data_IF_811630773553
#
_entry.id   IF_811630773553
#
_cell.length_a   1.000
_cell.length_b   1.000
_cell.length_c   1.000
_cell.angle_alpha   90.00
_cell.angle_beta   90.00
_cell.angle_gamma   90.00
#
_symmetry.space_group_name_H-M   'P 1'
#
loop_
_entity.id
_entity.type
_entity.pdbx_description
1 polymer ?
#
# COMPACT_ATOMS: atom_id res chain seq x y z
N UNK A 1 -17.54 -20.64 -9.47
CA UNK A 1 -17.05 -21.66 -8.71
C UNK A 1 -17.92 -21.92 -7.55
N UNK A 2 -17.86 -20.78 -6.23
CA UNK A 2 -18.52 -20.81 -5.40
C UNK A 2 -19.98 -21.39 -5.37
N UNK A 3 -20.68 -20.97 -6.12
CA UNK A 3 -22.58 -21.78 -6.36
C UNK A 3 -22.48 -23.11 -7.18
N UNK A 4 -21.39 -23.35 -7.29
CA UNK A 4 -21.72 -25.03 -8.18
C UNK A 4 -22.06 -25.92 -7.03
N UNK A 5 -22.75 -26.78 -7.37
CA UNK A 5 -23.10 -28.24 -6.62
C UNK A 5 -21.71 -28.51 -6.69
N UNK A 6 -21.65 -29.21 -5.18
CA UNK A 6 -20.24 -30.28 -4.77
C UNK A 6 -20.39 -31.33 -5.83
N UNK A 7 -21.26 -31.92 -6.82
CA UNK A 7 -20.74 -32.72 -7.81
C UNK A 7 -19.98 -32.79 -8.81
N UNK A 8 -20.22 -31.29 -9.36
CA UNK A 8 -19.25 -30.57 -10.10
C UNK A 8 -17.92 -30.52 -9.70
N UNK A 9 -17.87 -30.29 -8.62
CA UNK A 9 -16.32 -30.33 -8.44
C UNK A 9 -15.32 -31.76 -8.07
N UNK A 10 -16.62 -32.51 -8.39
CA UNK A 10 -15.51 -34.37 -8.86
C UNK A 10 -15.83 -34.64 -9.97
N UNK A 11 -16.39 -34.25 -10.73
CA UNK A 11 -16.59 -34.31 -12.39
C UNK A 11 -15.76 -33.22 -12.85
N UNK A 12 -15.21 -32.23 -12.83
CA UNK A 12 -14.21 -31.31 -13.13
C UNK A 12 -14.81 -29.80 -13.61
N UNK A 13 -14.28 -29.22 -14.18
CA UNK A 13 -14.66 -28.06 -15.29
C UNK A 13 -13.55 -27.43 -16.53
N UNK A 14 -14.82 -27.06 -17.16
CA UNK A 14 -14.02 -26.70 -18.73
C UNK A 14 -13.58 -25.17 -18.04
N UNK A 15 -12.38 -24.63 -19.07
CA UNK A 15 -11.68 -23.74 -18.72
C UNK A 15 -11.46 -23.02 -20.33
N UNK A 16 -12.38 -21.92 -20.28
CA UNK A 16 -12.33 -21.13 -21.64
C UNK A 16 -11.92 -19.81 -21.51
N UNK A 17 -11.12 -18.70 -22.30
CA UNK A 17 -10.92 -17.54 -22.39
C UNK A 17 -11.49 -16.99 -24.02
N UNK A 18 -12.27 -16.50 -23.69
CA UNK A 18 -12.95 -15.23 -24.60
C UNK A 18 -13.46 -16.21 -25.84
N UNK A 19 -14.10 -17.32 -24.83
CA UNK A 19 -14.90 -18.62 -26.13
C UNK A 19 -14.32 -19.51 -26.29
N UNK A 20 -13.14 -19.52 -26.01
CA UNK A 20 -12.49 -20.37 -26.96
C UNK A 20 -11.97 -21.56 -25.80
N UNK A 21 -11.91 -22.85 -25.89
CA UNK A 21 -11.56 -23.65 -24.92
C UNK A 21 -10.33 -23.96 -24.92
N UNK A 22 -9.85 -23.25 -23.40
CA UNK A 22 -8.46 -23.89 -23.12
C UNK A 22 -7.81 -24.79 -22.40
N UNK A 23 -8.89 -25.66 -21.83
CA UNK A 23 -8.87 -27.17 -20.92
C UNK A 23 -9.65 -27.23 -19.98
N UNK A 24 -9.35 -28.22 -19.28
CA UNK A 24 -10.24 -28.79 -18.12
C UNK A 24 -9.45 -29.15 -16.92
N UNK A 25 -9.92 -28.40 -15.93
CA UNK A 25 -9.34 -28.64 -14.85
C UNK A 25 -10.71 -29.51 -13.39
N UNK A 26 -9.83 -30.34 -12.87
CA UNK A 26 -10.33 -31.03 -11.45
C UNK A 26 -10.79 -30.02 -10.27
N UNK A 27 -11.95 -30.60 -9.15
CA UNK A 27 -11.33 -30.32 -7.58
C UNK A 27 -10.43 -30.31 -7.19
N UNK A 28 -9.58 -30.98 -7.36
CA UNK A 28 -8.23 -31.13 -7.02
C UNK A 28 -7.68 -30.24 -7.16
N UNK A 29 -7.10 -29.90 -8.49
CA UNK A 29 -6.51 -28.89 -8.68
C UNK A 29 -6.77 -27.40 -8.51
N UNK A 30 -8.19 -27.03 -8.31
CA UNK A 30 -8.24 -26.02 -7.96
C UNK A 30 -8.48 -25.40 -6.54
N UNK A 31 -8.59 -26.79 -5.64
CA UNK A 31 -8.22 -26.84 -4.41
C UNK A 31 -6.40 -26.80 -4.01
N UNK A 32 -6.18 -27.64 -5.24
CA UNK A 32 -4.15 -27.40 -4.97
C UNK A 32 -4.01 -25.84 -5.11
N UNK A 33 -4.45 -25.40 -6.24
CA UNK A 33 -3.77 -23.71 -6.63
C UNK A 33 -4.15 -22.75 -5.05
N UNK A 34 -5.85 -23.10 -4.89
CA UNK A 34 -6.15 -22.32 -3.55
C UNK A 34 -5.03 -22.51 -2.45
N UNK A 35 -5.00 -23.56 -2.43
CA UNK A 35 -3.68 -23.52 -0.84
C UNK A 35 -2.87 -23.09 -1.33
N UNK A 36 -1.74 -23.64 -2.50
CA UNK A 36 -0.98 -22.41 -3.35
C UNK A 36 -0.81 -21.15 -2.83
N UNK A 37 -2.06 -20.14 -2.86
CA UNK A 37 -2.25 -19.17 -3.31
C UNK A 37 -2.10 -18.77 -2.05
N UNK A 38 -3.29 -19.02 -0.71
CA UNK A 38 -3.09 -18.70 0.47
C UNK A 38 -1.96 -19.12 0.96
N UNK A 39 -1.00 -20.40 1.15
CA UNK A 39 0.42 -20.52 1.45
C UNK A 39 1.50 -19.19 0.84
N UNK A 40 0.98 -18.67 -0.28
CA UNK A 40 1.93 -17.49 -0.80
C UNK A 40 1.68 -16.58 -0.22
N UNK A 41 0.14 -16.38 -0.17
CA UNK A 41 0.00 -15.25 0.58
C UNK A 41 0.50 -14.27 2.08
N UNK A 42 0.22 -15.81 2.55
CA UNK A 42 0.64 -15.97 3.75
C UNK A 42 2.30 -15.74 4.26
N UNK A 43 2.87 -16.16 3.28
CA UNK A 43 4.31 -16.47 3.18
C UNK A 43 5.26 -14.91 2.86
N UNK A 44 4.14 -14.15 1.98
CA UNK A 44 4.48 -12.79 1.77
C UNK A 44 3.87 -11.47 2.31
N UNK A 45 2.73 -12.00 3.28
CA UNK A 45 1.98 -10.76 4.07
C UNK A 45 2.87 -10.06 4.77
N UNK A 46 3.04 -8.72 4.78
CA UNK A 46 3.47 -8.27 6.30
C UNK A 46 2.63 -8.50 7.60
N UNK A 47 3.86 -9.21 8.30
CA UNK A 47 2.81 -9.89 10.16
C UNK A 47 2.30 -8.69 10.53
N UNK A 48 2.43 -7.70 10.53
CA UNK A 48 1.95 -6.64 11.33
C UNK A 48 0.61 -6.22 10.70
N UNK A 49 0.13 -5.82 9.45
CA UNK A 49 -0.64 -5.44 9.27
C UNK A 49 -1.26 -6.58 8.44
N UNK A 50 -0.92 -7.74 7.66
CA UNK A 50 -1.95 -8.71 6.80
C UNK A 50 -1.64 -8.36 5.62
N UNK A 51 -0.92 -7.09 5.15
CA UNK A 51 -0.96 -6.39 3.79
C UNK A 51 -0.21 -7.12 2.42
N UNK A 52 0.42 -7.70 1.76
CA UNK A 52 1.14 -7.61 0.79
C UNK A 52 2.50 -6.76 1.22
N UNK A 53 3.33 -7.95 1.09
CA UNK A 53 4.86 -7.24 1.34
C UNK A 53 5.34 -7.04 -0.15
N UNK A 54 6.88 -6.68 -0.15
CA UNK A 54 7.83 -6.84 -1.29
C UNK A 54 7.16 -7.84 -2.02
N UNK A 55 7.24 -8.65 -2.19
CA UNK A 55 7.45 -9.53 -3.90
C UNK A 55 6.22 -9.38 -4.27
N UNK A 56 4.47 -9.46 -3.50
CA UNK A 56 3.63 -9.10 -4.62
C UNK A 56 3.56 -7.61 -5.03
N UNK A 57 4.10 -6.89 -4.03
CA UNK A 57 4.26 -5.61 -4.95
C UNK A 57 4.95 -5.41 -6.05
N UNK A 58 5.96 -5.87 -6.34
CA UNK A 58 6.98 -6.18 -7.25
C UNK A 58 6.46 -6.87 -8.45
N UNK A 59 5.41 -8.00 -8.35
CA UNK A 59 5.04 -8.79 -9.17
C UNK A 59 3.66 -7.91 -9.77
N UNK A 60 2.70 -7.17 -9.09
CA UNK A 60 1.80 -6.05 -8.94
C UNK A 60 2.31 -5.25 -10.34
N UNK A 61 3.17 -4.16 -9.77
CA UNK A 61 4.10 -3.49 -10.17
C UNK A 61 4.75 -3.71 -11.81
N UNK A 62 5.02 -5.48 -12.21
CA UNK A 62 5.81 -5.67 -13.29
C UNK A 62 4.53 -5.76 -14.02
N UNK A 63 3.56 -6.70 -13.41
CA UNK A 63 1.93 -6.91 -14.66
C UNK A 63 1.59 -5.60 -15.14
N UNK A 64 1.32 -4.67 -14.87
CA UNK A 64 0.99 -3.14 -14.43
C UNK A 64 2.09 -2.94 -15.94
N UNK A 65 3.21 -2.75 -15.49
CA UNK A 65 3.82 -2.51 -16.41
C UNK A 65 4.18 -2.88 -18.09
N UNK A 66 4.08 -4.26 -18.26
CA UNK A 66 3.29 -5.00 -19.49
C UNK A 66 1.64 -4.82 -19.89
N UNK A 67 1.02 -4.54 -18.89
CA UNK A 67 -0.73 -4.04 -19.56
C UNK A 67 -0.60 -3.30 -20.46
N UNK A 68 0.36 -2.03 -20.55
CA UNK A 68 0.53 -0.61 -21.22
C UNK A 68 -0.51 0.16 -20.88
N UNK A 69 -1.15 -0.04 -19.74
CA UNK A 69 -2.48 0.51 -18.82
C UNK A 69 -1.75 1.61 -18.57
N UNK A 70 -2.65 3.12 -18.22
CA UNK A 70 -1.99 3.84 -17.59
C UNK A 70 -2.43 3.58 -15.96
N UNK A 71 -1.43 3.98 -14.78
CA UNK A 71 -1.34 3.75 -13.59
C UNK A 71 -0.80 4.89 -12.62
N UNK A 72 -1.05 4.77 -11.63
CA UNK A 72 -0.26 5.39 -10.61
C UNK A 72 0.74 4.60 -9.27
N UNK A 73 1.49 4.91 -8.84
CA UNK A 73 1.95 4.37 -7.89
C UNK A 73 2.45 5.54 -6.97
N UNK A 74 2.03 5.31 -5.24
CA UNK A 74 2.22 6.10 -4.70
C UNK A 74 2.86 5.62 -3.52
N UNK A 75 3.82 5.95 -3.08
CA UNK A 75 4.94 5.72 -1.88
C UNK A 75 3.92 6.33 -0.78
N UNK A 76 3.65 5.82 0.08
CA UNK A 76 3.17 6.63 1.57
C UNK A 76 4.40 6.01 2.94
N UNK A 77 4.24 7.03 3.18
CA UNK A 77 5.45 7.25 4.39
C UNK A 77 4.99 7.97 5.91
N UNK A 78 5.39 7.72 6.78
CA UNK A 78 4.69 8.19 8.40
C UNK A 78 5.92 9.58 8.23
N UNK A 79 5.30 10.74 8.63
CA UNK A 79 6.68 11.35 8.90
C UNK A 79 7.10 11.73 10.30
N UNK A 80 8.16 11.59 11.15
CA UNK A 80 8.25 11.22 12.63
C UNK A 80 7.76 10.01 12.93
N UNK A 81 7.45 9.51 12.21
CA UNK A 81 7.52 7.43 13.09
C UNK A 81 8.25 7.36 14.27
N UNK A 82 9.49 7.28 13.79
CA UNK A 82 10.30 6.82 15.04
C UNK A 82 10.66 7.67 16.18
N UNK A 83 10.58 9.09 16.30
CA UNK A 83 10.24 9.93 17.95
C UNK A 83 8.60 9.67 18.20
N UNK A 84 7.74 9.46 17.40
CA UNK A 84 6.81 8.61 17.89
C UNK A 84 6.52 7.37 18.52
N UNK A 85 7.77 6.45 18.45
CA UNK A 85 7.94 5.41 18.90
C UNK A 85 8.48 5.62 19.92
N UNK A 86 9.76 6.11 20.01
CA UNK A 86 10.77 6.41 21.22
C UNK A 86 10.16 7.03 22.23
N UNK A 87 8.94 7.56 22.23
CA UNK A 87 8.13 8.71 23.46
C UNK A 87 6.83 7.26 23.67
N UNK A 88 5.49 7.57 22.57
CA UNK A 88 4.87 6.14 22.84
C UNK A 88 4.77 4.84 22.98
N UNK A 89 5.51 4.45 22.64
CA UNK A 89 6.48 2.84 22.90
C UNK A 89 6.20 1.99 21.68
N UNK A 90 7.21 1.52 20.99
CA UNK A 90 6.15 0.34 19.67
C UNK A 90 5.34 -0.39 19.81
N UNK A 91 4.36 -0.32 21.37
CA UNK A 91 3.16 -0.96 20.92
C UNK A 91 2.18 0.16 20.54
N UNK A 92 1.92 1.47 20.64
CA UNK A 92 1.50 2.07 20.16
C UNK A 92 1.64 2.75 18.25
N UNK A 93 2.86 2.57 17.97
CA UNK A 93 3.63 2.34 16.95
C UNK A 93 2.76 1.33 16.08
N UNK A 94 2.89 0.00 16.41
CA UNK A 94 2.08 -0.91 16.06
C UNK A 94 0.48 -0.79 15.67
N UNK A 95 -0.13 -0.52 16.94
CA UNK A 95 -1.34 -0.13 16.35
C UNK A 95 -1.70 1.13 15.56
N UNK A 96 -0.78 2.05 15.71
CA UNK A 96 -1.00 3.64 14.85
C UNK A 96 -0.90 3.07 13.29
N UNK A 97 0.31 1.84 12.53
CA UNK A 97 0.46 1.10 11.71
C UNK A 97 -0.70 0.27 11.21
N UNK A 98 -1.30 -0.37 11.76
CA UNK A 98 -2.44 -1.52 11.81
C UNK A 98 -3.36 -0.01 11.31
N UNK A 99 -3.68 0.87 12.51
CA UNK A 99 -4.77 1.96 12.01
C UNK A 99 -4.60 2.55 10.21
N UNK A 100 -3.45 2.93 9.86
CA UNK A 100 -2.52 3.27 8.63
C UNK A 100 -3.27 2.17 7.75
N UNK A 101 -2.79 0.98 7.46
CA UNK A 101 -2.95 -0.18 6.74
C UNK A 101 -4.75 0.14 6.32
N UNK A 102 -5.71 -0.04 7.50
CA UNK A 102 -6.98 0.15 6.89
C UNK A 102 -7.28 1.46 6.88
N UNK A 103 -7.06 2.21 7.06
CA UNK A 103 -7.35 3.51 6.55
C UNK A 103 -7.08 3.52 4.51
N UNK A 104 -6.03 2.94 4.52
CA UNK A 104 -5.22 2.88 3.26
C UNK A 104 -6.80 1.56 2.35
N UNK A 105 -6.62 0.69 3.13
CA UNK A 105 -7.72 -0.28 2.64
C UNK A 105 -8.95 0.36 1.51
N UNK A 106 -9.70 1.27 2.97
CA UNK A 106 -10.91 1.81 2.90
C UNK A 106 -11.32 2.78 1.71
N UNK A 107 -10.08 3.61 1.08
CA UNK A 107 -9.99 3.88 0.41
C UNK A 107 -9.69 3.55 -0.93
N UNK A 108 -9.47 1.67 -1.38
CA UNK A 108 -9.36 1.54 -2.66
C UNK A 108 -10.21 0.80 -2.93
N UNK A 109 -10.42 0.80 -4.39
CA UNK A 109 -11.17 0.08 -5.23
C UNK A 109 -10.42 -1.76 -5.48
N UNK A 110 -10.75 -2.42 -5.00
CA UNK A 110 -9.48 -3.64 -4.91
C UNK A 110 -9.93 -4.19 -6.06
N UNK A 111 -10.57 -3.94 -7.12
CA UNK A 111 -10.35 -4.78 -8.11
C UNK A 111 -9.63 -3.80 -9.19
N UNK A 112 -9.41 -3.01 -8.90
CA UNK A 112 -8.32 -1.75 -9.58
C UNK A 112 -7.04 -1.65 -9.28
N UNK A 113 -7.52 -1.47 -7.63
CA UNK A 113 -5.80 -0.69 -6.85
C UNK A 113 -5.57 -1.72 -6.23
N UNK A 114 -4.36 -1.61 -5.46
CA UNK A 114 -3.89 -2.89 -4.67
C UNK A 114 -2.77 -1.93 -3.89
N UNK A 115 -2.75 -2.15 -2.33
CA UNK A 115 -1.80 -1.95 -1.46
C UNK A 115 -1.13 -3.43 -0.74
N UNK A 116 -0.06 -2.48 -0.82
CA UNK A 116 1.19 -3.16 -0.14
C UNK A 116 1.88 -2.63 1.39
N UNK A 117 2.22 -3.24 2.22
CA UNK A 117 3.06 -3.16 2.68
C UNK A 117 4.88 -3.30 3.14
N UNK A 118 5.55 -2.19 2.43
CA UNK A 118 6.87 -2.96 2.31
C UNK A 118 7.85 -3.21 3.63
N UNK A 119 7.14 -2.43 4.46
CA UNK A 119 8.38 -2.77 6.14
C UNK A 119 8.17 -1.21 7.13
N UNK A 120 8.42 -1.32 8.63
CA UNK A 120 8.31 -0.58 9.37
C UNK A 120 6.88 0.38 9.31
N UNK A 121 7.19 2.03 8.28
CA UNK A 121 5.92 2.74 8.35
C UNK A 121 5.93 3.49 6.91
N UNK A 122 6.58 2.07 5.49
CA UNK A 122 6.70 2.46 4.67
C UNK A 122 5.39 1.54 4.04
N UNK A 123 4.62 2.16 2.90
CA UNK A 123 3.53 1.80 2.30
C UNK A 123 3.65 1.80 0.83
N UNK A 124 3.02 1.31 0.07
CA UNK A 124 3.01 1.09 -1.58
C UNK A 124 1.50 1.04 -2.03
N UNK A 125 0.67 2.23 -2.53
CA UNK A 125 -0.36 1.77 -3.42
C UNK A 125 -0.32 1.97 -5.12
N UNK A 126 -0.57 1.03 -5.43
CA UNK A 126 -0.60 1.00 -7.35
C UNK A 126 -2.44 0.65 -7.29
N UNK A 127 -2.60 2.35 -7.97
CA UNK A 127 -4.05 3.02 -8.45
C UNK A 127 -4.11 3.34 -9.86
N UNK A 128 -4.91 2.16 -10.35
CA UNK A 128 -5.97 1.81 -11.53
C UNK A 128 -7.10 2.90 -11.69
N UNK A 129 -7.51 3.32 -10.72
CA UNK A 129 -8.88 4.28 -10.69
C UNK A 129 -8.26 5.41 -11.22
N UNK A 130 -9.29 5.81 -11.91
CA UNK A 130 -9.23 7.43 -12.51
C UNK A 130 -9.13 8.33 -11.05
N UNK A 131 -9.71 8.49 -10.50
CA UNK A 131 -10.17 9.30 -9.43
C UNK A 131 -9.16 9.14 -8.09
N UNK A 132 -7.96 8.73 -8.14
CA UNK A 132 -6.84 8.63 -7.62
C UNK A 132 -6.80 9.52 -6.76
N UNK A 133 -6.50 10.79 -7.17
CA UNK A 133 -6.10 11.92 -6.26
C UNK A 133 -7.01 12.27 -5.47
N UNK A 134 -8.56 12.18 -5.93
CA UNK A 134 -9.28 12.47 -4.85
C UNK A 134 -9.31 11.38 -3.15
N UNK A 135 -8.98 9.70 -3.50
CA UNK A 135 -8.95 8.97 -3.10
C UNK A 135 -7.56 9.24 -1.97
N UNK A 136 -6.61 9.55 -2.81
CA UNK A 136 -5.23 9.92 -1.93
C UNK A 136 -5.12 11.55 -1.11
N UNK A 137 -6.24 12.23 -1.55
CA UNK A 137 -6.28 13.53 -0.26
C UNK A 137 -7.18 13.18 0.62
N UNK A 138 -8.46 12.23 0.34
CA UNK A 138 -9.45 11.67 1.30
C UNK A 138 -8.81 10.75 2.56
N UNK A 139 -7.84 10.13 2.03
CA UNK A 139 -6.45 9.15 2.89
C UNK A 139 -5.84 10.20 3.74
N UNK A 140 -5.49 11.37 3.18
CA UNK A 140 -5.03 12.23 4.24
C UNK A 140 -5.52 12.80 5.17
N UNK A 141 -6.32 13.41 4.96
CA UNK A 141 -7.98 14.55 6.04
C UNK A 141 -8.32 12.72 7.04
N UNK A 142 -8.51 11.62 6.56
CA UNK A 142 -8.78 10.05 7.43
C UNK A 142 -7.97 10.23 8.49
N UNK A 143 -6.64 10.19 7.68
CA UNK A 143 -5.33 9.64 8.75
C UNK A 143 -5.16 10.54 9.85
N UNK A 144 -5.54 12.27 9.42
CA UNK A 144 -5.53 13.18 9.99
C UNK A 144 -6.55 13.61 11.08
N UNK A 145 -7.77 13.15 10.91
CA UNK A 145 -8.65 12.64 12.34
C UNK A 145 -8.12 11.50 13.07
N UNK A 146 -7.72 10.54 12.49
CA UNK A 146 -7.97 9.58 13.35
C UNK A 146 -6.58 8.92 14.13
N UNK A 147 -5.42 9.67 13.62
CA UNK A 147 -4.52 9.10 14.35
C UNK A 147 -4.22 10.42 15.67
N UNK A 148 -5.66 11.54 15.56
CA UNK A 148 -5.27 11.71 17.20
C UNK A 148 -5.51 11.00 18.10
N UNK A 149 -6.11 9.75 18.02
CA UNK A 149 -6.44 9.14 19.75
C UNK A 149 -5.42 8.38 19.94
N UNK A 150 -3.92 8.19 19.40
CA UNK A 150 -2.82 7.95 19.48
C UNK A 150 -1.88 8.85 20.40
N UNK A 151 -2.63 9.82 20.79
CA UNK A 151 -1.63 10.68 21.34
C UNK A 151 -2.48 10.97 22.62
N UNK A 152 -1.43 11.82 23.92
CA UNK A 152 -2.21 12.05 24.63
C UNK A 152 -2.93 13.95 24.68
N UNK A 153 -3.57 13.93 25.28
CA UNK A 153 -4.70 15.50 25.59
C UNK A 153 -3.48 16.21 25.36
N UNK A 154 -2.25 16.71 26.28
CA UNK A 154 -1.63 16.95 26.70
C UNK A 154 -1.02 18.05 24.82
N UNK A 155 -0.15 16.60 24.50
CA UNK A 155 0.09 16.31 23.12
C UNK A 155 -0.33 17.09 22.16
N UNK A 156 -1.68 16.59 21.96
CA UNK A 156 -2.84 17.57 21.26
C UNK A 156 -2.93 18.65 21.63
N UNK A 157 -2.94 19.21 22.57
CA UNK A 157 -3.04 20.50 23.04
C UNK A 157 -1.94 21.14 22.26
N UNK A 158 -0.75 20.85 22.64
CA UNK A 158 0.56 21.77 22.22
C UNK A 158 0.82 21.84 20.86
N UNK A 159 0.24 20.60 19.79
CA UNK A 159 -0.01 19.88 18.37
C UNK A 159 1.63 19.67 18.57
N UNK A 160 2.55 18.87 19.45
CA UNK A 160 3.77 18.46 19.35
C UNK A 160 4.19 17.84 20.71
N UNK A 161 4.88 16.75 20.41
CA UNK A 161 5.57 16.17 21.39
C UNK A 161 7.24 15.70 21.53
N UNK A 162 7.60 15.94 22.88
CA UNK A 162 8.67 15.77 22.70
C UNK A 162 10.05 14.22 23.31
N UNK A 163 10.36 14.04 22.18
CA UNK A 163 11.23 12.50 21.99
C UNK A 163 12.99 13.36 22.21
N UNK A 164 13.50 12.12 22.30
CA UNK A 164 14.82 12.19 22.18
C UNK A 164 15.64 11.87 20.46
N UNK A 165 16.23 12.92 20.24
CA UNK A 165 16.64 12.20 18.91
C UNK A 165 17.85 11.68 18.69
N UNK A 166 18.52 11.67 17.77
CA UNK A 166 19.90 10.25 17.36
C UNK A 166 20.75 11.01 18.41
N UNK A 167 21.20 11.69 18.71
CA UNK A 167 21.94 12.39 19.58
C UNK A 167 21.86 11.95 21.27
N UNK A 168 20.57 11.44 21.81
CA UNK A 168 19.96 11.34 22.97
C UNK A 168 19.38 12.91 23.29
N UNK A 169 19.57 13.91 22.84
CA UNK A 169 18.98 15.54 23.09
C UNK A 169 17.20 15.01 22.91
N UNK A 170 16.87 16.12 24.15
CA UNK A 170 15.69 16.72 24.23
C UNK A 170 14.98 16.93 22.88
N UNK A 171 14.29 16.89 21.99
CA UNK A 171 13.80 17.52 21.10
C UNK A 171 12.08 17.50 20.54
N UNK A 172 11.73 18.77 20.51
CA UNK A 172 10.21 18.70 20.23
C UNK A 172 9.62 18.37 18.43
N UNK A 173 9.03 17.85 18.38
CA UNK A 173 8.46 16.94 17.24
C UNK A 173 6.94 17.19 16.85
N UNK A 174 6.50 18.05 15.69
CA UNK A 174 5.48 18.07 15.03
C UNK A 174 4.63 16.40 15.37
N UNK A 175 3.24 16.80 15.62
CA UNK A 175 2.48 15.54 15.48
C UNK A 175 2.58 14.72 13.80
N UNK A 176 2.37 13.76 13.90
CA UNK A 176 2.35 12.45 12.64
C UNK A 176 1.63 13.28 11.16
N UNK A 177 2.26 13.36 10.38
CA UNK A 177 1.73 13.56 9.36
C UNK A 177 2.12 12.66 7.67
N UNK A 178 1.33 12.30 7.34
CA UNK A 178 1.97 11.90 5.81
C UNK A 178 2.08 12.22 4.89
N UNK A 179 3.58 12.22 4.44
CA UNK A 179 4.20 12.29 2.83
C UNK A 179 3.83 10.94 1.42
N UNK A 180 3.14 11.24 0.46
CA UNK A 180 2.62 10.87 -0.29
C UNK A 180 3.17 11.14 -1.19
N UNK A 181 4.53 10.20 -2.02
CA UNK A 181 5.37 10.24 -3.73
C UNK A 181 4.54 9.85 -4.31
N UNK A 182 4.30 9.99 -5.16
CA UNK A 182 3.39 9.79 -6.21
C UNK A 182 4.17 9.87 -7.77
N UNK A 183 4.02 8.30 -8.13
CA UNK A 183 3.98 8.55 -9.68
C UNK A 183 3.27 8.25 -10.92
N UNK A 184 2.81 8.86 -11.56
CA UNK A 184 1.74 8.85 -12.28
C UNK A 184 2.28 8.69 -13.89
N UNK A 185 1.62 7.39 -14.19
CA UNK A 185 2.10 6.90 -15.57
C UNK A 185 1.13 7.19 -16.91
N UNK A 186 1.57 7.47 -18.05
CA UNK A 186 0.55 7.18 -19.14
C UNK A 186 1.20 5.69 -19.49
N UNK A 187 0.29 4.95 -20.74
CA UNK A 187 0.51 4.43 -20.89
C UNK A 187 1.32 3.82 -21.77
N UNK A 188 2.33 5.58 -23.01
CA UNK A 188 3.29 4.92 -23.37
C UNK A 188 4.93 5.50 -22.39
N UNK A 189 4.59 5.56 -21.22
CA UNK A 189 5.55 5.71 -20.33
C UNK A 189 5.74 3.78 -19.68
N UNK A 190 4.92 2.95 -19.67
CA UNK A 190 5.09 1.63 -19.36
C UNK A 190 5.56 0.83 -20.03
N UNK A 191 5.21 1.63 -21.73
CA UNK A 191 6.22 0.47 -22.97
C UNK A 191 7.84 0.83 -22.54
N UNK A 192 8.12 2.01 -22.11
CA UNK A 192 9.87 2.46 -21.53
C UNK A 192 10.23 2.28 -20.46
N UNK A 193 9.40 2.41 -19.32
CA UNK A 193 9.85 2.10 -17.43
C UNK A 193 10.31 0.47 -17.61
N UNK A 194 11.01 0.47 -16.98
CA UNK A 194 10.98 -0.72 -16.23
C UNK A 194 10.65 -0.61 -14.78
N UNK A 195 10.54 -1.61 -13.72
CA UNK A 195 10.60 -1.40 -12.19
C UNK A 195 11.10 -0.68 -11.73
N UNK A 196 12.76 -0.89 -12.07
CA UNK A 196 14.18 -0.54 -11.28
C UNK A 196 14.05 1.30 -11.38
N UNK A 197 13.35 1.68 -12.98
CA UNK A 197 13.30 3.23 -12.67
C UNK A 197 12.30 3.79 -12.28
N UNK A 198 11.03 2.99 -12.24
CA UNK A 198 9.95 3.28 -11.80
C UNK A 198 10.29 3.46 -9.53
N UNK A 199 10.62 2.57 -9.76
CA UNK A 199 11.22 2.89 -8.39
C UNK A 199 12.43 3.91 -7.78
N UNK A 200 13.17 4.15 -8.84
CA UNK A 200 14.08 5.04 -8.65
C UNK A 200 13.31 6.40 -8.36
N UNK A 201 12.12 6.50 -9.30
CA UNK A 201 10.84 7.77 -9.85
C UNK A 201 10.10 7.89 -8.41
N UNK A 202 9.79 6.80 -7.73
CA UNK A 202 8.39 7.17 -6.65
C UNK A 202 9.75 7.06 -5.40
N UNK A 203 11.25 6.63 -5.16
CA UNK A 203 11.71 7.27 -3.94
C UNK A 203 12.03 8.64 -4.47
N UNK A 204 12.40 9.03 -5.54
CA UNK A 204 12.65 10.57 -5.87
C UNK A 204 11.51 11.29 -5.20
N UNK A 205 9.97 10.69 -5.83
CA UNK A 205 8.67 11.42 -5.31
C UNK A 205 8.37 11.64 -3.81
N UNK A 206 9.14 10.53 -3.64
CA UNK A 206 8.46 10.36 -1.70
C UNK A 206 9.62 11.57 -0.71
N UNK A 207 10.83 11.51 -1.88
CA UNK A 207 11.84 12.75 -0.99
C UNK A 207 11.38 13.87 -1.01
N UNK A 208 11.32 13.95 -2.67
CA UNK A 208 9.96 15.52 -2.50
C UNK A 208 8.88 16.06 -1.20
N UNK A 209 7.95 15.12 -1.29
CA UNK A 209 7.24 14.53 -0.41
C UNK A 209 7.69 15.16 0.81
N UNK A 210 8.20 14.76 1.34
CA UNK A 210 9.25 14.84 2.92
C UNK A 210 9.83 15.94 2.90
N UNK A 211 10.45 16.96 2.02
CA UNK A 211 10.62 18.15 1.89
C UNK A 211 9.69 19.40 2.09
N UNK A 212 8.18 18.86 1.80
CA UNK A 212 6.74 19.89 2.46
C UNK A 212 6.39 19.17 3.67
N UNK A 213 6.74 20.41 4.75
CA UNK A 213 5.86 20.01 6.21
C UNK A 213 4.64 19.55 6.61
N UNK A 214 4.39 18.58 6.96
CA UNK A 214 2.82 18.40 7.43
C UNK A 214 2.52 17.29 6.62
N UNK A 215 1.24 17.49 5.98
CA UNK A 215 0.69 16.04 5.12
C UNK A 215 0.97 16.70 3.75
N UNK A 216 1.39 16.06 3.14
CA UNK A 216 1.79 16.30 1.80
C UNK A 216 1.73 15.18 0.71
N UNK A 217 1.34 15.57 -0.42
CA UNK A 217 1.17 15.04 -1.65
C UNK A 217 2.02 15.64 -2.76
N UNK A 218 3.11 14.96 -3.45
CA UNK A 218 4.33 15.34 -4.73
C UNK A 218 3.72 14.43 -5.58
N UNK A 219 4.07 14.63 -6.71
CA UNK A 219 3.61 13.74 -8.55
C UNK A 219 4.38 14.18 -9.17
N UNK A 220 5.15 13.26 -9.31
CA UNK A 220 5.94 12.79 -10.70
C UNK A 220 5.54 12.86 -11.80
N UNK A 221 5.35 12.99 -12.90
CA UNK A 221 4.52 12.67 -14.16
C UNK A 221 5.62 11.68 -14.80
N UNK A 222 5.47 10.49 -15.19
CA UNK A 222 6.40 10.00 -16.23
C UNK A 222 5.48 9.67 -17.57
N UNK A 223 6.09 10.65 -18.56
CA UNK A 223 5.44 10.87 -19.97
C UNK A 223 6.23 9.66 -20.81
#
# INVERSE_FOLDING_TARGET
VVEAEQRYLVDGFIIVEDGAYLGMGTGYDLMRLISEMQLSAARYANPLTGLPGNVPIGEEVQRLLEGERPFVVAYVDLDHFKPFNDHYGYGAGDDLIRELGRILLSQLDMTLDFVGHIGGDDFMLVLGSADWRTRLNRLLEDFQSQCRRFYKAEDLLAGCFIARNRQGQREEYPLLSLSLGVVQLSGAACETLDADQLASLASEAKRQAKAIPGYSLHVIQAA
#
